data_IF_575102292277
#
_entry.id   IF_575102292277
#
_cell.length_a   1.000
_cell.length_b   1.000
_cell.length_c   1.000
_cell.angle_alpha   90.00
_cell.angle_beta   90.00
_cell.angle_gamma   90.00
#
_symmetry.space_group_name_H-M   'P 1'
#
loop_
_entity.id
_entity.type
_entity.pdbx_description
1 polymer ?
#
# COMPACT_ATOMS: atom_id res chain seq x y z
N UNK A 1 12.93 -14.36 -20.58
CA UNK A 1 12.38 -15.29 -21.34
C UNK A 1 11.35 -14.59 -22.36
N UNK A 2 11.97 -14.32 -23.43
CA UNK A 2 10.81 -13.71 -24.86
C UNK A 2 9.90 -14.62 -25.08
N UNK A 3 8.60 -14.03 -24.67
CA UNK A 3 7.50 -14.80 -25.05
C UNK A 3 6.74 -14.15 -26.24
N UNK A 4 6.98 -15.01 -27.30
CA UNK A 4 6.18 -14.52 -28.46
C UNK A 4 4.50 -14.56 -28.34
N UNK A 5 3.72 -13.95 -28.33
CA UNK A 5 2.29 -14.07 -27.86
C UNK A 5 1.38 -14.30 -28.39
N UNK A 6 0.96 -13.35 -29.53
CA UNK A 6 -0.32 -14.10 -30.36
C UNK A 6 -0.29 -13.25 -32.00
N UNK A 7 -1.41 -13.67 -32.92
CA UNK A 7 -0.92 -14.08 -34.25
C UNK A 7 -1.60 -12.84 -35.03
N UNK A 8 -2.19 -11.74 -34.23
CA UNK A 8 -3.52 -10.71 -35.07
C UNK A 8 -2.97 -9.66 -34.77
N UNK A 9 -3.44 -8.63 -35.53
CA UNK A 9 -3.26 -7.19 -35.08
C UNK A 9 -4.92 -6.97 -33.97
N UNK A 10 -4.65 -6.03 -33.09
CA UNK A 10 -5.64 -5.70 -31.96
C UNK A 10 -6.46 -5.31 -32.68
N UNK A 11 -8.06 -5.72 -32.87
CA UNK A 11 -9.47 -5.18 -32.98
C UNK A 11 -9.40 -3.75 -32.95
N UNK A 12 -8.84 -3.42 -31.73
CA UNK A 12 -9.11 -1.90 -30.70
C UNK A 12 -8.37 -1.04 -31.74
N UNK A 13 -7.54 -0.81 -32.19
CA UNK A 13 -6.56 -0.44 -33.30
C UNK A 13 -6.99 0.26 -34.39
N UNK A 14 -7.88 -0.66 -35.02
CA UNK A 14 -8.58 -0.59 -35.78
C UNK A 14 -10.18 0.34 -36.25
N UNK A 15 -10.57 0.11 -35.04
CA UNK A 15 -11.53 0.88 -34.61
C UNK A 15 -11.24 2.52 -33.55
N UNK A 16 -9.93 2.82 -33.05
CA UNK A 16 -9.51 4.27 -32.97
C UNK A 16 -9.27 4.97 -34.33
N UNK A 17 -8.65 4.08 -35.03
CA UNK A 17 -8.92 4.88 -36.72
C UNK A 17 -9.99 5.40 -37.28
N UNK A 18 -10.74 3.97 -36.90
CA UNK A 18 -12.02 4.07 -37.45
C UNK A 18 -13.07 4.86 -36.96
N UNK A 19 -12.33 5.73 -35.60
CA UNK A 19 -13.61 6.30 -35.18
C UNK A 19 -13.73 7.85 -35.49
N UNK A 20 -15.04 8.39 -35.77
CA UNK A 20 -15.42 9.24 -36.93
C UNK A 20 -15.32 10.75 -36.47
N UNK A 21 -15.43 10.38 -35.05
CA UNK A 21 -16.12 12.12 -34.44
C UNK A 21 -14.82 13.23 -34.11
N UNK A 22 -13.40 12.90 -34.60
CA UNK A 22 -12.30 13.58 -35.14
C UNK A 22 -11.71 14.27 -36.73
N UNK A 23 -12.76 13.82 -37.41
CA UNK A 23 -12.23 13.92 -38.52
C UNK A 23 -12.64 15.35 -39.45
N UNK A 24 -11.49 15.56 -39.88
CA UNK A 24 -11.45 16.59 -40.59
C UNK A 24 -9.88 16.23 -41.46
N UNK A 25 -9.80 15.86 -42.15
CA UNK A 25 -8.68 15.34 -42.55
C UNK A 25 -7.82 16.57 -43.37
N UNK A 26 -6.82 17.03 -43.32
CA UNK A 26 -5.97 17.41 -44.02
C UNK A 26 -5.69 17.04 -45.57
N UNK A 27 -4.85 17.83 -46.58
CA UNK A 27 -4.97 17.43 -48.40
C UNK A 27 -4.61 16.25 -48.67
N UNK A 28 -3.75 15.39 -47.69
CA UNK A 28 -3.02 14.22 -47.46
C UNK A 28 -3.80 13.08 -47.24
N UNK A 29 -5.01 12.84 -46.41
CA UNK A 29 -5.55 12.66 -45.59
C UNK A 29 -4.75 11.36 -44.74
N UNK A 30 -4.32 12.44 -43.84
CA UNK A 30 -3.33 12.04 -42.53
C UNK A 30 -4.40 12.42 -41.54
N UNK A 31 -4.45 11.26 -40.52
CA UNK A 31 -5.13 11.56 -38.86
C UNK A 31 -4.19 11.84 -37.82
N UNK A 32 -3.76 12.94 -37.10
CA UNK A 32 -3.17 13.42 -36.66
C UNK A 32 -4.00 12.94 -34.90
N UNK A 33 -2.95 12.20 -33.93
CA UNK A 33 -3.79 12.00 -32.71
C UNK A 33 -2.47 11.84 -32.00
N UNK A 34 -3.06 13.21 -30.81
CA UNK A 34 -2.80 13.78 -30.15
C UNK A 34 -3.21 13.34 -28.92
N UNK A 35 -1.98 12.15 -27.98
CA UNK A 35 -2.06 12.02 -26.50
C UNK A 35 -1.22 12.58 -26.01
N UNK A 36 -1.07 12.94 -25.67
CA UNK A 36 -0.49 14.14 -25.08
C UNK A 36 -0.39 13.34 -23.35
N UNK A 37 0.71 12.29 -22.95
CA UNK A 37 1.30 11.81 -21.70
C UNK A 37 2.18 11.18 -22.15
N UNK A 38 2.09 9.80 -23.05
CA UNK A 38 2.94 9.32 -23.41
C UNK A 38 4.43 9.07 -23.91
N UNK A 39 5.73 8.65 -23.62
CA UNK A 39 6.39 8.77 -23.97
C UNK A 39 6.84 8.01 -24.74
N UNK A 40 8.00 8.37 -25.77
CA UNK A 40 8.31 8.11 -27.61
C UNK A 40 8.78 7.08 -27.16
N UNK A 41 9.63 6.65 -26.09
CA UNK A 41 9.86 5.11 -25.73
C UNK A 41 8.67 4.12 -25.53
N UNK A 42 7.88 4.05 -24.78
CA UNK A 42 6.60 3.69 -24.21
C UNK A 42 5.53 3.19 -25.20
N UNK A 43 5.91 4.38 -26.53
CA UNK A 43 4.69 4.10 -27.85
C UNK A 43 6.07 2.95 -28.87
N UNK A 44 6.67 3.57 -28.93
CA UNK A 44 7.59 2.23 -29.52
C UNK A 44 7.42 0.86 -29.23
N UNK A 45 7.00 0.74 -28.13
CA UNK A 45 6.59 -0.76 -27.35
C UNK A 45 5.28 -0.76 -27.72
N UNK A 46 4.42 0.26 -27.87
CA UNK A 46 2.88 0.17 -28.31
C UNK A 46 2.80 -0.08 -29.65
N UNK A 47 4.08 0.27 -30.61
CA UNK A 47 3.51 0.21 -31.96
C UNK A 47 4.42 -1.19 -32.38
N UNK A 48 5.10 -1.82 -31.39
CA UNK A 48 5.49 -2.82 -31.73
C UNK A 48 4.74 -4.22 -31.41
N UNK A 49 3.89 -3.95 -30.18
CA UNK A 49 3.07 -4.70 -29.93
C UNK A 49 1.40 -4.59 -30.91
N UNK A 50 1.28 -3.83 -31.45
CA UNK A 50 0.21 -3.39 -32.52
C UNK A 50 0.51 -4.14 -33.72
N UNK A 51 1.96 -4.20 -34.28
CA UNK A 51 1.80 -4.89 -35.27
C UNK A 51 2.61 -6.04 -35.48
N UNK A 52 3.10 -6.59 -34.34
CA UNK A 52 3.59 -7.71 -33.90
C UNK A 52 3.06 -8.63 -32.59
N UNK A 53 2.22 -8.28 -31.79
CA UNK A 53 1.78 -9.05 -30.73
C UNK A 53 2.19 -9.36 -29.77
N UNK A 54 3.54 -8.99 -29.57
CA UNK A 54 4.43 -9.30 -28.96
C UNK A 54 5.30 -7.74 -27.74
N UNK A 55 5.16 -8.01 -26.48
CA UNK A 55 5.87 -7.07 -25.63
C UNK A 55 6.86 -7.95 -25.13
N UNK A 56 8.40 -7.53 -25.25
CA UNK A 56 9.45 -8.21 -23.96
C UNK A 56 9.47 -7.16 -22.77
N UNK A 57 9.20 -7.75 -21.65
CA UNK A 57 9.61 -6.98 -20.59
C UNK A 57 10.22 -7.34 -19.67
N UNK A 58 11.36 -8.38 -20.34
CA UNK A 58 12.60 -9.18 -19.66
C UNK A 58 13.47 -7.72 -19.19
N UNK A 59 14.17 -7.79 -17.94
CA UNK A 59 15.02 -6.71 -17.72
C UNK A 59 14.35 -5.21 -17.68
N UNK A 60 13.00 -5.02 -17.90
CA UNK A 60 12.66 -3.69 -17.87
C UNK A 60 12.10 -3.17 -16.60
N UNK A 61 12.27 -2.07 -16.86
CA UNK A 61 12.27 -1.34 -14.91
C UNK A 61 10.53 -1.58 -14.53
N UNK A 62 10.43 -1.75 -13.43
CA UNK A 62 8.74 -1.97 -12.94
C UNK A 62 8.26 -0.95 -13.20
N UNK A 63 8.42 0.78 -13.18
CA UNK A 63 8.16 1.98 -13.63
C UNK A 63 7.28 1.89 -14.86
N UNK A 64 8.48 1.88 -15.64
CA UNK A 64 8.46 1.50 -17.26
C UNK A 64 6.98 0.66 -17.37
N UNK A 65 7.18 -0.45 -17.06
CA UNK A 65 5.99 -1.60 -16.75
C UNK A 65 4.74 -0.80 -16.60
N UNK A 66 4.55 -0.27 -15.33
CA UNK A 66 3.28 0.80 -14.93
C UNK A 66 3.41 1.40 -15.83
N UNK A 67 4.48 2.99 -16.00
CA UNK A 67 3.69 3.75 -17.47
C UNK A 67 3.31 3.17 -18.72
N UNK A 68 3.70 1.56 -19.10
CA UNK A 68 3.55 1.35 -19.89
C UNK A 68 2.23 0.48 -20.03
N UNK A 69 1.51 0.08 -18.88
CA UNK A 69 0.49 -0.54 -18.55
C UNK A 69 -0.61 0.58 -18.43
N UNK A 70 -0.65 2.24 -18.21
CA UNK A 70 -1.64 2.91 -18.01
C UNK A 70 -1.38 3.62 -19.36
N UNK A 71 -0.31 3.22 -20.67
CA UNK A 71 -0.54 3.67 -21.52
C UNK A 71 -1.40 2.82 -22.73
N UNK A 72 -0.83 1.79 -22.37
CA UNK A 72 -1.83 0.08 -23.03
C UNK A 72 -3.49 0.53 -22.95
N UNK A 73 -3.46 1.15 -21.60
CA UNK A 73 -5.27 1.43 -21.29
C UNK A 73 -5.96 2.31 -21.88
N UNK A 74 -4.83 3.57 -22.23
CA UNK A 74 -5.57 5.03 -22.94
C UNK A 74 -5.40 4.49 -24.58
N UNK A 75 -5.16 3.85 -24.63
CA UNK A 75 -4.71 3.36 -26.25
C UNK A 75 -6.09 1.91 -26.42
N UNK A 76 -6.94 1.75 -24.89
CA UNK A 76 -7.87 0.65 -25.21
C UNK A 76 -7.23 -0.66 -25.79
N UNK A 77 -6.07 -0.60 -25.15
CA UNK A 77 -5.65 -2.16 -25.51
C UNK A 77 -5.62 -3.12 -24.57
N UNK A 78 -6.35 -3.72 -24.25
CA UNK A 78 -7.60 -4.35 -22.56
C UNK A 78 -6.70 -5.62 -23.09
N UNK A 79 -6.39 -6.15 -23.76
CA UNK A 79 -5.78 -7.74 -23.47
C UNK A 79 -4.05 -7.36 -23.24
N UNK A 80 -3.63 -6.45 -23.56
CA UNK A 80 -2.03 -5.92 -23.20
C UNK A 80 -2.24 -5.34 -21.31
N UNK A 81 -3.30 -4.30 -21.52
CA UNK A 81 -3.61 -4.00 -20.64
C UNK A 81 -3.75 -5.27 -19.04
N UNK A 82 -4.53 -5.51 -19.65
CA UNK A 82 -5.09 -7.11 -18.29
C UNK A 82 -3.73 -7.72 -17.96
N UNK A 83 -2.93 -8.09 -18.90
CA UNK A 83 -1.58 -8.48 -18.38
C UNK A 83 -0.51 -8.44 -18.35
N UNK A 84 -0.55 -6.92 -18.22
CA UNK A 84 0.62 -6.41 -17.64
C UNK A 84 0.06 -6.23 -16.41
N UNK A 85 -1.22 -5.60 -15.96
CA UNK A 85 -1.65 -5.53 -14.44
C UNK A 85 -1.51 -6.68 -13.85
N UNK A 86 -1.47 -8.09 -14.27
CA UNK A 86 -1.42 -9.33 -13.70
C UNK A 86 -0.48 -9.46 -13.44
N UNK A 87 0.75 -9.23 -14.30
CA UNK A 87 2.47 -9.21 -13.89
C UNK A 87 2.80 -8.42 -13.15
N UNK A 88 2.31 -7.58 -13.18
CA UNK A 88 2.95 -6.58 -11.93
C UNK A 88 2.36 -7.11 -10.65
N UNK A 89 1.33 -7.50 -10.36
CA UNK A 89 0.66 -8.04 -9.23
C UNK A 89 1.57 -8.97 -8.90
N UNK A 90 1.72 -9.72 -9.76
CA UNK A 90 2.44 -11.43 -9.11
C UNK A 90 4.04 -11.47 -9.23
N UNK A 91 4.51 -10.51 -9.42
CA UNK A 91 5.67 -10.07 -9.97
C UNK A 91 6.53 -9.03 -9.40
N UNK A 92 6.33 -8.06 -8.80
CA UNK A 92 6.44 -6.82 -8.45
C UNK A 92 5.58 -6.44 -7.64
N UNK A 93 4.73 -6.93 -6.42
CA UNK A 93 4.22 -6.79 -5.10
C UNK A 93 5.25 -5.79 -4.24
N UNK A 94 6.32 -5.96 -4.04
CA UNK A 94 7.32 -4.85 -3.05
C UNK A 94 7.20 -3.63 -3.77
N UNK A 95 7.59 -3.30 -4.90
CA UNK A 95 7.49 -2.22 -6.09
C UNK A 95 5.98 -1.58 -5.78
N UNK A 96 5.06 -1.98 -6.20
CA UNK A 96 3.59 -1.98 -5.57
C UNK A 96 3.41 -1.43 -4.35
N UNK A 97 3.96 -1.88 -3.32
CA UNK A 97 3.72 -1.45 -2.03
C UNK A 97 4.39 -0.35 -1.51
N UNK A 98 5.92 -0.24 -2.15
CA UNK A 98 6.79 1.35 -1.79
C UNK A 98 5.76 1.98 -2.60
N UNK A 99 5.06 2.37 -4.05
CA UNK A 99 4.49 3.13 -5.06
C UNK A 99 3.04 3.36 -4.55
N UNK A 100 2.56 2.56 -3.83
CA UNK A 100 1.18 2.27 -3.36
C UNK A 100 0.33 3.83 -3.39
N UNK A 101 0.50 5.10 -2.93
CA UNK A 101 -0.52 6.11 -3.45
C UNK A 101 -0.87 6.60 -4.70
N UNK A 102 0.82 6.87 -5.18
CA UNK A 102 0.49 6.65 -6.99
C UNK A 102 0.08 5.89 -7.67
N UNK A 103 0.27 4.82 -6.96
CA UNK A 103 -0.70 3.50 -8.07
C UNK A 103 -2.53 4.07 -7.55
N UNK A 104 -2.70 4.02 -6.86
CA UNK A 104 -4.25 3.91 -6.21
C UNK A 104 -4.75 5.27 -6.79
N UNK A 105 -4.07 6.19 -7.13
CA UNK A 105 -4.22 7.58 -7.73
C UNK A 105 -4.36 7.37 -9.10
N UNK A 106 -3.38 6.54 -9.91
CA UNK A 106 -3.79 6.18 -11.24
C UNK A 106 -5.11 5.35 -11.41
N UNK A 107 -4.66 4.22 -10.81
CA UNK A 107 -6.24 3.51 -11.09
C UNK A 107 -8.06 4.43 -10.81
N UNK A 108 -7.56 5.30 -10.13
CA UNK A 108 -8.72 6.14 -9.99
C UNK A 108 -8.52 7.26 -11.07
N UNK A 109 -7.54 7.80 -11.49
CA UNK A 109 -7.76 9.07 -12.64
C UNK A 109 -8.31 8.50 -14.00
N UNK A 110 -7.91 6.80 -14.43
CA UNK A 110 -7.67 5.57 -15.37
C UNK A 110 -8.50 4.59 -14.93
N UNK A 111 -9.89 4.74 -15.82
CA UNK A 111 -10.89 4.15 -15.78
C UNK A 111 -10.41 2.66 -16.10
N UNK A 112 -10.52 1.52 -15.68
CA UNK A 112 -10.83 0.09 -15.86
C UNK A 112 -9.50 -0.75 -15.40
N UNK A 113 -8.34 -0.34 -14.18
CA UNK A 113 -7.24 -1.30 -13.18
C UNK A 113 -7.99 -1.85 -12.52
N UNK A 114 -9.46 -2.99 -12.54
CA UNK A 114 -9.92 -3.55 -11.62
C UNK A 114 -9.24 -4.81 -10.64
N UNK A 115 -8.50 -5.43 -11.25
CA UNK A 115 -7.43 -6.26 -10.69
C UNK A 115 -6.95 -5.98 -9.51
N UNK A 116 -5.94 -4.69 -10.42
CA UNK A 116 -5.00 -4.01 -9.42
C UNK A 116 -5.69 -3.03 -8.12
N UNK A 117 -7.01 -2.84 -8.68
CA UNK A 117 -7.65 -2.14 -7.55
C UNK A 117 -8.12 -2.98 -5.99
N UNK A 118 -8.45 -4.13 -6.82
CA UNK A 118 -8.66 -5.52 -5.94
C UNK A 118 -7.63 -5.92 -4.56
N UNK A 119 -6.43 -5.73 -5.54
CA UNK A 119 -5.43 -6.04 -4.79
C UNK A 119 -5.17 -4.77 -3.90
N UNK A 120 -5.17 -3.39 -4.22
CA UNK A 120 -4.93 -2.68 -3.69
C UNK A 120 -5.90 -2.77 -2.49
N UNK A 121 -7.55 -2.89 -2.65
CA UNK A 121 -7.94 -2.65 -1.86
C UNK A 121 -8.42 -3.73 -0.45
N UNK A 122 -7.80 -5.19 -1.26
CA UNK A 122 -7.34 -6.00 -0.01
C UNK A 122 -5.90 -5.82 1.08
N UNK A 123 -5.19 -4.85 0.49
CA UNK A 123 -3.95 -4.32 1.18
C UNK A 123 -4.32 -3.19 2.08
N UNK A 124 -5.54 -2.59 1.44
CA UNK A 124 -5.67 -1.45 2.43
C UNK A 124 -6.93 -1.63 3.58
N UNK A 125 -7.88 -2.75 3.46
CA UNK A 125 -8.47 -3.38 4.28
C UNK A 125 -7.54 -3.68 5.61
N UNK A 126 -6.59 -3.90 5.41
CA UNK A 126 -5.62 -4.57 6.94
C UNK A 126 -5.16 -3.14 6.81
N UNK A 127 -3.83 -2.63 6.43
CA UNK A 127 -3.28 -1.88 6.55
C UNK A 127 -3.87 -0.75 6.30
N UNK A 128 -4.77 -0.08 6.72
CA UNK A 128 -5.24 1.49 6.57
C UNK A 128 -4.44 2.71 6.26
N UNK A 129 -2.91 2.40 7.28
CA UNK A 129 -2.03 3.04 7.17
C UNK A 129 -1.31 3.63 5.64
N UNK A 130 -1.22 2.72 4.68
CA UNK A 130 -0.22 3.23 3.82
C UNK A 130 -1.20 3.83 2.40
N UNK A 131 -2.16 4.32 3.13
CA UNK A 131 -3.15 5.32 2.45
C UNK A 131 -3.47 6.98 2.95
N UNK A 132 -3.83 6.60 4.13
CA UNK A 132 -4.30 7.99 5.00
C UNK A 132 -3.08 8.32 5.84
N UNK A 133 -1.81 7.93 6.07
CA UNK A 133 -0.62 7.94 6.46
C UNK A 133 0.56 8.46 5.85
N UNK A 134 0.10 8.54 4.02
CA UNK A 134 1.16 8.87 3.25
C UNK A 134 1.06 10.78 3.45
N UNK A 135 1.97 11.28 3.00
CA UNK A 135 2.74 12.40 2.41
C UNK A 135 1.71 13.28 1.70
N UNK A 136 1.44 12.27 0.36
CA UNK A 136 -0.01 12.75 -0.47
C UNK A 136 -1.05 11.80 -0.79
N UNK A 137 -1.42 12.18 0.71
CA UNK A 137 -2.57 11.84 0.76
C UNK A 137 -3.50 12.54 0.09
N UNK A 138 -3.29 13.90 0.44
CA UNK A 138 -4.50 15.39 -0.24
C UNK A 138 -4.40 15.50 -1.19
N UNK A 139 -3.74 14.66 -2.25
CA UNK A 139 -3.56 14.65 -3.78
C UNK A 139 -4.73 13.58 -4.37
N UNK A 140 -5.18 12.70 -3.38
CA UNK A 140 -5.75 11.91 -4.21
C UNK A 140 -7.58 12.16 -4.73
N UNK A 141 -7.66 11.79 -5.89
CA UNK A 141 -8.92 11.83 -6.43
C UNK A 141 -10.06 11.83 -5.78
N UNK A 142 -11.15 12.72 -6.00
CA UNK A 142 -12.33 12.32 -5.09
C UNK A 142 -12.65 10.90 -5.15
N UNK A 143 -13.13 10.46 -6.15
CA UNK A 143 -13.22 9.03 -6.44
C UNK A 143 -12.69 7.84 -5.90
N UNK A 144 -11.34 8.49 -5.65
CA UNK A 144 -10.54 7.37 -4.57
C UNK A 144 -11.13 6.96 -3.16
N UNK A 145 -11.08 8.39 -3.15
CA UNK A 145 -11.50 8.92 -1.07
C UNK A 145 -12.51 8.09 -1.32
N UNK A 146 -13.66 8.13 -1.90
CA UNK A 146 -15.02 7.90 -1.64
C UNK A 146 -15.20 6.43 -1.80
N UNK A 147 -14.08 5.82 -2.48
CA UNK A 147 -14.03 4.43 -2.77
C UNK A 147 -13.62 3.56 -1.41
N UNK A 148 -12.35 4.12 -0.52
CA UNK A 148 -11.78 3.97 0.62
C UNK A 148 -12.93 3.97 1.65
N UNK A 149 -13.76 5.07 1.96
CA UNK A 149 -14.60 5.08 2.92
C UNK A 149 -15.79 4.77 2.94
N UNK A 150 -16.54 3.84 1.74
CA UNK A 150 -16.87 3.09 0.96
C UNK A 150 -17.33 1.47 1.60
N UNK A 151 -15.92 1.03 1.85
CA UNK A 151 -15.20 -0.08 2.00
C UNK A 151 -16.19 -0.64 3.53
N UNK A 152 -16.89 -1.59 3.79
CA UNK A 152 -17.09 -2.30 5.28
C UNK A 152 -16.43 -2.78 5.77
N UNK A 153 -15.02 -3.32 5.39
CA UNK A 153 -13.81 -3.64 5.75
C UNK A 153 -12.80 -3.26 5.78
N UNK A 154 -12.51 -1.92 6.19
CA UNK A 154 -11.36 -0.75 6.52
C UNK A 154 -11.24 -0.87 7.97
N UNK A 155 -10.36 -1.25 8.61
CA UNK A 155 -9.71 -1.39 9.60
C UNK A 155 -9.59 -0.10 10.33
N UNK A 156 -10.52 1.04 10.58
CA UNK A 156 -10.08 2.49 11.36
C UNK A 156 -11.20 2.82 11.82
N UNK A 157 -11.03 3.19 12.93
CA UNK A 157 -11.95 4.22 14.06
C UNK A 157 -13.18 5.24 13.05
N UNK A 158 -14.00 5.01 12.99
CA UNK A 158 -15.10 6.29 12.38
C UNK A 158 -14.25 7.71 12.79
N UNK A 159 -14.03 8.02 13.95
CA UNK A 159 -13.66 8.98 14.45
C UNK A 159 -12.37 9.72 13.37
N UNK A 160 -11.27 8.69 13.33
CA UNK A 160 -10.06 8.84 12.69
C UNK A 160 -10.66 9.14 10.81
N UNK A 161 -11.66 8.51 10.85
CA UNK A 161 -12.08 8.31 9.11
C UNK A 161 -12.29 10.19 9.06
N UNK A 162 -12.96 10.32 9.74
CA UNK A 162 -13.93 12.09 9.97
C UNK A 162 -12.46 12.42 9.78
N UNK A 163 -11.76 12.17 10.59
CA UNK A 163 -10.04 13.94 10.68
C UNK A 163 -9.89 13.51 9.21
N UNK A 164 -9.33 12.59 8.66
CA UNK A 164 -9.12 12.36 7.11
C UNK A 164 -9.94 12.87 6.42
N UNK A 165 -11.23 12.81 6.39
CA UNK A 165 -11.94 13.18 5.42
C UNK A 165 -12.34 15.06 5.62
N UNK A 166 -12.24 15.39 6.50
CA UNK A 166 -12.31 16.99 6.99
C UNK A 166 -10.57 17.41 6.38
N UNK A 167 -9.62 16.47 6.78
CA UNK A 167 -8.10 17.42 6.19
C UNK A 167 -7.95 17.08 4.44
N UNK A 168 -8.86 16.39 4.01
CA UNK A 168 -8.46 15.82 2.97
C UNK A 168 -9.19 17.44 2.04
N UNK A 169 -10.65 17.82 2.54
CA UNK A 169 -11.88 18.49 1.84
C UNK A 169 -11.16 20.06 2.06
N UNK A 170 -10.13 20.16 3.35
CA UNK A 170 -9.58 21.58 3.68
C UNK A 170 -8.80 21.79 2.43
N UNK A 171 -7.88 20.65 2.15
CA UNK A 171 -6.87 20.18 1.01
C UNK A 171 -7.47 20.65 -0.02
N UNK A 172 -8.22 20.51 -0.54
CA UNK A 172 -8.56 21.21 -1.86
C UNK A 172 -9.59 22.40 -1.86
N UNK A 173 -9.44 22.65 -0.93
CA UNK A 173 -9.58 24.57 -1.06
C UNK A 173 -8.65 25.18 0.18
N UNK A 174 -7.75 25.61 -0.85
CA UNK A 174 -6.60 26.43 -0.13
C UNK A 174 -6.97 27.84 0.17
N UNK A 175 -8.14 28.41 0.17
CA UNK A 175 -8.82 29.72 0.55
C UNK A 175 -9.30 29.56 2.01
N UNK A 176 -9.70 28.43 2.16
CA UNK A 176 -10.68 28.50 3.75
C UNK A 176 -8.98 28.72 4.95
N UNK A 177 -9.59 29.53 5.70
CA UNK A 177 -9.09 29.83 6.94
C UNK A 177 -8.58 29.09 7.95
N UNK A 178 -7.62 29.07 8.44
CA UNK A 178 -6.87 27.71 9.14
C UNK A 178 -7.59 27.79 10.27
N UNK A 179 -8.11 29.17 11.40
CA UNK A 179 -8.70 28.73 12.54
C UNK A 179 -10.29 28.85 12.12
N UNK A 180 -10.93 27.60 12.49
CA UNK A 180 -12.30 27.35 12.35
C UNK A 180 -13.17 28.21 12.87
N UNK A 181 -12.80 29.37 14.09
CA UNK A 181 -13.28 30.50 14.20
C UNK A 181 -14.04 31.42 13.33
N UNK A 182 -12.97 31.73 12.57
CA UNK A 182 -12.96 32.24 11.21
C UNK A 182 -14.20 32.36 9.88
N UNK A 183 -14.77 31.28 10.40
CA UNK A 183 -15.10 30.65 9.17
C UNK A 183 -16.42 31.16 8.74
N UNK A 184 -16.92 31.65 7.44
CA UNK A 184 -18.21 32.25 7.16
C UNK A 184 -19.07 30.96 6.69
N UNK A 185 -20.36 31.29 6.57
CA UNK A 185 -21.22 30.34 5.89
C UNK A 185 -20.72 30.15 4.54
N UNK A 186 -20.06 31.01 3.86
CA UNK A 186 -19.97 30.47 2.61
C UNK A 186 -18.39 29.64 2.40
N UNK A 187 -17.58 29.53 3.64
CA UNK A 187 -16.59 28.75 3.98
C UNK A 187 -17.15 27.25 3.85
N UNK A 188 -18.02 26.92 4.87
CA UNK A 188 -18.61 25.72 5.26
C UNK A 188 -19.45 25.57 3.76
N UNK A 189 -20.28 26.14 3.31
CA UNK A 189 -20.66 25.59 2.38
C UNK A 189 -19.68 25.38 0.58
N UNK A 190 -18.36 25.92 0.82
CA UNK A 190 -17.37 25.50 0.10
C UNK A 190 -16.90 23.93 0.10
N UNK A 191 -16.75 23.78 1.69
CA UNK A 191 -16.47 22.56 2.26
C UNK A 191 -17.36 21.49 2.23
N UNK A 192 -18.62 21.78 2.37
CA UNK A 192 -19.89 20.88 2.32
C UNK A 192 -19.91 20.31 0.68
N UNK A 193 -19.45 21.35 -0.51
CA UNK A 193 -19.85 21.33 -1.95
C UNK A 193 -19.03 19.92 -2.00
N UNK A 194 -17.38 20.19 -1.72
CA UNK A 194 -16.36 19.20 -1.75
C UNK A 194 -16.03 18.16 -1.63
N UNK A 195 -17.22 17.76 -0.01
CA UNK A 195 -17.26 16.70 0.66
C UNK A 195 -18.63 15.94 0.56
N UNK A 196 -19.89 16.44 -0.26
CA UNK A 196 -20.94 16.15 -0.95
C UNK A 196 -21.03 14.39 -0.91
N UNK A 197 -19.82 13.85 -1.61
CA UNK A 197 -20.08 12.12 -1.75
C UNK A 197 -19.35 11.40 -0.65
N UNK A 198 -18.98 12.41 0.16
CA UNK A 198 -18.29 11.72 1.09
C UNK A 198 -19.19 11.49 2.43
N UNK A 199 -19.49 13.01 2.82
CA UNK A 199 -20.38 13.29 4.20
C UNK A 199 -21.51 11.31 4.75
N UNK A 200 -22.04 11.44 2.96
CA UNK A 200 -23.46 10.34 3.62
C UNK A 200 -22.43 8.72 3.75
N UNK A 201 -21.29 8.56 3.63
CA UNK A 201 -20.38 7.26 3.95
C UNK A 201 -19.86 7.54 5.29
N UNK A 202 -19.59 8.50 5.80
CA UNK A 202 -19.29 8.71 7.13
C UNK A 202 -20.40 7.78 8.04
N UNK A 203 -19.65 6.69 9.13
CA UNK A 203 -20.78 6.24 9.59
C UNK A 203 -21.12 6.83 11.06
N UNK A 204 -21.64 7.96 11.28
CA UNK A 204 -21.72 9.33 12.45
C UNK A 204 -21.99 8.61 13.70
N UNK A 205 -22.84 7.38 14.08
CA UNK A 205 -23.81 6.99 14.82
C UNK A 205 -22.37 5.38 15.95
N UNK A 206 -21.67 5.21 14.92
CA UNK A 206 -20.54 4.55 15.38
C UNK A 206 -19.45 5.17 15.85
N UNK A 207 -19.61 6.48 15.43
CA UNK A 207 -18.59 7.69 16.81
C UNK A 207 -19.02 7.56 17.92
N UNK A 208 -18.08 7.52 19.10
CA UNK A 208 -18.40 7.72 20.10
C UNK A 208 -18.72 9.63 20.87
N UNK A 209 -19.96 9.41 21.58
CA UNK A 209 -20.15 10.70 21.79
C UNK A 209 -19.48 11.86 21.91
N UNK A 210 -18.08 11.57 23.06
CA UNK A 210 -16.98 12.66 23.36
C UNK A 210 -16.49 13.09 22.12
N UNK A 211 -16.04 12.31 20.67
CA UNK A 211 -15.60 12.97 19.58
C UNK A 211 -16.28 13.04 18.67
N UNK A 212 -17.83 13.11 18.84
CA UNK A 212 -18.68 13.49 17.99
C UNK A 212 -18.73 14.51 18.59
N UNK A 213 -19.14 15.09 19.85
CA UNK A 213 -19.06 16.14 20.48
C UNK A 213 -17.60 17.81 20.35
N UNK A 214 -16.46 17.02 20.31
CA UNK A 214 -15.34 17.37 20.07
C UNK A 214 -14.65 17.86 18.53
N UNK A 215 -15.40 16.86 17.59
CA UNK A 215 -15.09 16.94 16.28
C UNK A 215 -16.19 17.42 15.28
N UNK A 216 -17.34 16.21 15.76
CA UNK A 216 -18.15 16.64 14.68
C UNK A 216 -19.24 18.00 14.55
N UNK A 217 -19.56 18.14 16.14
CA UNK A 217 -20.62 19.40 16.39
C UNK A 217 -19.39 20.36 15.89
N UNK A 218 -18.42 20.99 15.52
CA UNK A 218 -17.68 21.81 14.91
C UNK A 218 -17.87 22.88 13.36
N UNK A 219 -18.19 21.25 13.14
CA UNK A 219 -18.70 21.38 11.76
C UNK A 219 -20.31 20.69 11.07
N UNK A 220 -20.90 20.83 12.01
CA UNK A 220 -22.05 20.94 12.18
C UNK A 220 -23.04 21.13 10.92
N UNK A 221 -22.18 22.95 10.52
CA UNK A 221 -23.21 23.34 9.01
C UNK A 221 -22.99 22.66 7.79
N UNK A 222 -21.90 21.76 7.52
CA UNK A 222 -21.64 21.06 6.48
C UNK A 222 -22.53 19.89 6.43
N UNK A 223 -22.94 19.29 7.40
CA UNK A 223 -23.95 17.75 7.27
C UNK A 223 -25.29 18.78 7.07
N UNK A 224 -26.30 17.80 6.93
CA UNK A 224 -27.72 17.74 6.50
C UNK A 224 -28.34 18.09 7.62
N UNK A 225 -29.34 19.10 7.37
CA UNK A 225 -30.45 19.56 8.57
C UNK A 225 -31.03 18.24 9.42
N UNK A 226 -31.36 17.09 9.22
CA UNK A 226 -31.87 16.08 9.73
C UNK A 226 -30.79 15.05 10.65
N UNK A 227 -29.67 15.01 9.65
CA UNK A 227 -28.40 14.58 10.19
C UNK A 227 -27.72 15.20 11.68
N UNK A 228 -28.07 16.46 11.54
CA UNK A 228 -27.31 17.35 12.61
C UNK A 228 -28.71 17.42 13.55
N UNK A 229 -29.89 17.12 13.62
CA UNK A 229 -30.77 17.26 14.25
C UNK A 229 -30.55 16.02 15.03
N UNK A 230 -30.53 14.57 13.98
CA UNK A 230 -30.68 13.37 14.95
C UNK A 230 -29.06 12.88 15.93
N UNK A 231 -27.68 13.41 15.44
CA UNK A 231 -26.78 13.43 15.45
C UNK A 231 -26.89 14.12 17.39
N UNK A 232 -27.56 15.39 17.09
CA UNK A 232 -27.68 16.21 18.77
C UNK A 232 -28.59 15.43 19.65
N UNK A 233 -29.67 14.89 19.36
CA UNK A 233 -30.49 14.01 19.91
C UNK A 233 -29.96 12.75 20.37
N UNK A 234 -29.15 12.23 19.66
CA UNK A 234 -28.30 11.07 19.85
C UNK A 234 -27.36 11.39 21.02
N UNK A 235 -26.70 12.44 21.17
CA UNK A 235 -25.74 13.02 22.48
C UNK A 235 -26.52 12.93 23.46
N UNK A 236 -27.73 13.54 23.85
CA UNK A 236 -28.53 14.11 24.64
C UNK A 236 -29.56 12.98 25.08
N UNK A 237 -29.94 11.89 24.37
CA UNK A 237 -30.91 11.10 24.98
C UNK A 237 -30.65 10.06 23.49
N UNK A 238 -29.11 8.78 23.66
CA UNK A 238 -29.14 8.02 22.75
C UNK A 238 -29.73 7.11 22.00
N UNK A 239 -31.04 6.55 23.33
CA UNK A 239 -31.83 5.77 22.80
C UNK A 239 -32.74 5.89 21.95
N UNK A 240 -33.39 6.93 21.78
CA UNK A 240 -34.46 7.76 20.99
C UNK A 240 -34.04 7.10 19.55
N UNK A 241 -34.88 6.86 18.61
CA UNK A 241 -34.49 6.29 17.40
C UNK A 241 -34.81 7.74 16.75
N UNK A 242 -33.37 7.69 16.20
CA UNK A 242 -33.26 8.78 14.61
C UNK A 242 -33.98 8.42 13.20
N UNK A 243 -34.25 9.74 12.52
CA UNK A 243 -34.78 9.14 11.08
C UNK A 243 -33.76 9.06 10.15
N UNK A 244 -32.42 9.91 10.54
CA UNK A 244 -31.55 9.53 9.41
C UNK A 244 -30.88 8.00 9.25
N UNK A 245 -30.64 7.62 8.03
CA UNK A 245 -30.13 6.30 7.24
C UNK A 245 -29.02 5.99 8.24
N UNK A 246 -29.00 4.55 8.96
CA UNK A 246 -28.05 4.54 9.82
C UNK A 246 -27.28 3.75 8.95
N UNK A 247 -25.69 3.54 8.92
CA UNK A 247 -24.91 2.62 7.86
C UNK A 247 -24.41 1.48 8.94
N UNK A 248 -24.34 0.51 8.69
CA UNK A 248 -23.48 -0.96 9.40
C UNK A 248 -22.21 -0.52 10.09
N UNK A 249 -21.48 -0.89 10.93
CA UNK A 249 -20.76 -0.63 11.62
C UNK A 249 -19.58 -1.37 10.57
N UNK A 250 -18.27 -1.24 10.60
CA UNK A 250 -17.12 -1.63 10.09
C UNK A 250 -16.81 -3.17 10.69
N UNK A 251 -16.62 -3.82 9.48
CA UNK A 251 -16.32 -5.14 10.62
C UNK A 251 -15.05 -4.94 10.77
N UNK A 252 -14.77 -5.39 11.96
CA UNK A 252 -13.34 -5.60 12.12
C UNK A 252 -12.78 -6.13 12.43
N UNK A 253 -11.71 -7.48 11.56
CA UNK A 253 -10.95 -8.50 11.99
C UNK A 253 -9.60 -8.19 12.96
N UNK A 254 -10.89 -8.76 14.37
CA UNK A 254 -9.66 -8.70 15.58
C UNK A 254 -9.10 -9.71 14.68
N UNK A 255 -7.51 -9.16 14.70
CA UNK A 255 -6.62 -10.49 14.77
C UNK A 255 -6.29 -10.95 16.45
N UNK A 256 -6.96 -11.73 16.67
CA UNK A 256 -7.22 -12.64 17.99
C UNK A 256 -5.96 -12.78 18.58
N UNK A 257 -4.28 -12.30 18.25
CA UNK A 257 -3.80 -12.93 18.96
C UNK A 257 -4.16 -14.12 20.23
N UNK A 258 -3.08 -15.12 20.22
CA UNK A 258 -3.81 -15.96 20.84
C UNK A 258 -3.37 -15.11 22.74
N UNK A 259 -4.10 -14.74 23.54
CA UNK A 259 -3.88 -14.11 24.85
C UNK A 259 -2.98 -15.19 25.19
N UNK A 260 -1.61 -14.82 26.03
CA UNK A 260 -0.57 -14.99 26.62
C UNK A 260 -0.82 -14.41 27.91
N UNK A 261 -1.03 -15.57 28.49
CA UNK A 261 -1.22 -15.65 29.77
C UNK A 261 0.21 -14.28 30.24
N UNK A 262 -0.28 -13.59 30.91
CA UNK A 262 0.22 -12.70 32.39
C UNK A 262 1.95 -12.96 31.98
N UNK A 263 2.66 -12.36 30.93
CA UNK A 263 3.93 -12.42 31.16
C UNK A 263 4.44 -10.48 31.17
N UNK A 264 5.26 -10.38 32.29
CA UNK A 264 4.99 -8.61 32.39
C UNK A 264 5.11 -8.07 31.78
N UNK A 265 4.55 -6.52 31.83
CA UNK A 265 4.39 -5.14 31.13
C UNK A 265 6.25 -4.47 30.45
N UNK A 266 7.22 -5.26 30.39
CA UNK A 266 8.00 -4.96 29.77
C UNK A 266 7.68 -4.31 28.75
N UNK A 267 8.21 -3.14 28.20
CA UNK A 267 7.98 -2.91 26.25
C UNK A 267 8.72 -3.35 25.23
N UNK A 268 8.33 -3.59 24.38
CA UNK A 268 8.54 -4.87 23.39
C UNK A 268 10.16 -4.16 22.87
N UNK A 269 10.44 -2.89 22.91
CA UNK A 269 11.19 -1.98 22.50
C UNK A 269 11.36 -0.45 23.23
N UNK A 270 12.16 -0.08 23.54
CA UNK A 270 12.04 1.19 23.89
C UNK A 270 11.95 2.11 22.38
N UNK A 271 12.29 2.03 21.40
CA UNK A 271 12.84 2.31 20.30
C UNK A 271 11.77 1.93 18.80
N UNK A 272 11.20 1.23 18.95
CA UNK A 272 9.82 0.57 18.12
C UNK A 272 8.66 0.00 19.11
N UNK A 273 7.42 0.03 18.59
CA UNK A 273 6.27 -0.12 19.14
C UNK A 273 6.01 -1.53 18.55
N UNK A 274 5.15 -2.60 18.63
CA UNK A 274 4.62 -3.87 18.58
C UNK A 274 3.91 -3.57 17.12
N UNK A 275 3.22 -2.52 17.15
CA UNK A 275 2.45 -2.14 16.24
C UNK A 275 3.71 -1.30 14.54
N UNK A 276 4.77 -0.56 15.16
CA UNK A 276 5.96 -0.47 14.63
C UNK A 276 6.76 -1.76 13.40
N UNK A 277 6.61 -2.92 14.56
CA UNK A 277 7.53 -4.11 14.03
C UNK A 277 6.18 -5.15 13.57
N UNK A 278 5.21 -4.76 13.59
CA UNK A 278 3.79 -5.16 12.96
C UNK A 278 4.31 -4.77 11.26
N UNK A 279 4.24 -3.56 11.27
CA UNK A 279 3.95 -2.92 10.04
C UNK A 279 5.55 -2.60 9.19
N UNK A 280 6.87 -2.57 9.72
CA UNK A 280 7.92 -3.38 9.33
C UNK A 280 7.90 -4.95 8.84
N UNK A 281 7.15 -5.72 9.57
CA UNK A 281 7.14 -7.33 8.93
C UNK A 281 6.45 -6.93 7.63
N UNK A 282 5.12 -6.35 7.81
CA UNK A 282 4.09 -6.59 6.66
C UNK A 282 4.66 -5.63 5.32
N UNK A 283 5.84 -4.98 5.16
CA UNK A 283 6.58 -3.89 4.42
C UNK A 283 6.91 -5.28 3.72
N UNK A 284 7.51 -5.94 4.03
CA UNK A 284 9.00 -6.60 3.81
C UNK A 284 9.45 -8.16 4.54
N UNK A 285 9.65 -8.94 3.62
CA UNK A 285 10.37 -10.00 3.97
C UNK A 285 11.85 -9.48 4.96
N UNK A 286 11.32 -9.22 6.49
CA UNK A 286 12.60 -8.62 7.55
C UNK A 286 12.46 -9.83 8.48
N UNK A 287 13.53 -9.96 8.73
CA UNK A 287 13.36 -10.64 10.24
C UNK A 287 14.05 -10.14 11.19
N UNK A 288 13.14 -9.68 12.54
CA UNK A 288 13.99 -8.72 13.70
C UNK A 288 13.53 -9.91 14.93
N UNK A 289 14.55 -9.83 15.89
CA UNK A 289 14.72 -10.68 17.01
C UNK A 289 15.16 -9.82 17.89
N UNK A 290 14.72 -9.76 19.26
CA UNK A 290 15.38 -9.30 20.21
C UNK A 290 16.24 -10.09 21.44
N UNK A 291 17.32 -9.82 21.63
CA UNK A 291 18.38 -10.97 22.02
C UNK A 291 18.10 -10.63 23.75
N UNK A 292 17.44 -12.00 24.05
CA UNK A 292 17.11 -12.19 26.11
C UNK A 292 18.16 -11.17 27.07
N UNK A 293 17.20 -10.49 27.73
CA UNK A 293 18.35 -9.89 29.04
C UNK A 293 19.07 -8.58 28.47
N UNK A 294 18.36 -8.70 27.09
CA UNK A 294 19.10 -6.91 26.88
C UNK A 294 18.01 -6.46 26.00
N UNK A 295 18.49 -5.02 25.44
CA UNK A 295 17.71 -4.16 24.76
C UNK A 295 18.03 -4.54 23.37
N UNK A 296 18.97 -5.20 22.87
CA UNK A 296 19.90 -5.33 21.73
C UNK A 296 18.57 -5.53 20.80
N UNK A 297 18.44 -5.34 19.64
CA UNK A 297 17.70 -5.48 18.55
C UNK A 297 18.73 -6.19 16.89
N UNK A 298 18.61 -7.34 16.88
CA UNK A 298 19.06 -7.93 15.69
C UNK A 298 17.95 -8.03 14.26
N UNK A 299 18.59 -8.08 13.28
CA UNK A 299 17.94 -8.34 11.99
C UNK A 299 18.42 -8.32 10.77
N UNK A 300 17.97 -8.77 9.55
CA UNK A 300 18.02 -8.83 8.49
C UNK A 300 17.15 -8.70 7.46
N UNK A 301 17.54 -8.07 6.29
CA UNK A 301 16.62 -7.78 5.00
C UNK A 301 17.15 -8.70 3.68
N UNK A 302 15.83 -9.07 3.56
CA UNK A 302 16.12 -10.07 2.59
C UNK A 302 14.77 -9.60 1.33
N UNK A 303 15.65 -9.50 0.21
CA UNK A 303 14.89 -8.55 -0.94
C UNK A 303 14.47 -9.40 -2.27
N UNK A 304 14.75 -10.75 -1.75
CA UNK A 304 14.06 -12.17 -2.29
C UNK A 304 13.29 -12.76 -1.67
N UNK A 305 12.04 -13.28 -2.08
CA UNK A 305 11.37 -14.00 -1.72
C UNK A 305 11.51 -15.64 -0.94
N UNK A 306 11.12 -15.64 0.36
CA UNK A 306 12.10 -16.69 1.08
C UNK A 306 11.08 -18.06 0.36
N UNK A 307 12.29 -19.02 -0.38
CA UNK A 307 11.97 -20.20 -1.28
C UNK A 307 12.18 -21.79 -0.64
N UNK A 308 11.15 -22.27 -0.16
CA UNK A 308 11.34 -23.43 0.48
C UNK A 308 11.25 -24.78 0.07
N UNK A 309 11.01 -24.79 -1.45
CA UNK A 309 10.71 -25.77 -2.25
C UNK A 309 11.75 -26.36 -2.15
N UNK A 310 13.26 -25.68 -2.24
CA UNK A 310 14.62 -26.70 -2.77
C UNK A 310 14.89 -28.19 -1.50
N UNK A 311 14.89 -29.23 -1.88
CA UNK A 311 15.63 -30.02 -1.97
C UNK A 311 16.65 -30.24 -0.92
N UNK A 312 17.42 -29.72 -1.17
CA UNK A 312 19.10 -29.66 -0.53
C UNK A 312 19.59 -28.35 -0.37
N UNK A 313 18.57 -27.24 -0.13
CA UNK A 313 18.91 -25.88 0.11
C UNK A 313 19.09 -25.17 -1.19
N UNK A 314 19.47 -24.26 -1.10
CA UNK A 314 20.06 -23.23 -1.90
C UNK A 314 20.09 -21.73 -1.60
N UNK A 315 21.87 -21.44 -2.25
CA UNK A 315 22.24 -20.27 -2.05
C UNK A 315 21.69 -19.19 -3.23
N UNK A 316 21.57 -17.85 -2.65
CA UNK A 316 20.46 -16.90 -3.62
C UNK A 316 21.45 -15.33 -3.56
N UNK A 317 21.42 -15.39 -4.83
CA UNK A 317 22.75 -14.14 -5.12
C UNK A 317 21.80 -12.95 -4.55
N UNK A 318 22.21 -12.04 -3.64
CA UNK A 318 21.38 -10.71 -4.17
C UNK A 318 22.93 -9.44 -3.43
N UNK A 319 22.83 -8.50 -3.83
CA UNK A 319 23.69 -7.09 -3.55
C UNK A 319 22.81 -6.22 -2.30
N UNK A 320 21.72 -6.34 -2.18
CA UNK A 320 20.55 -5.21 -1.98
C UNK A 320 20.45 -5.97 -0.27
N UNK A 321 20.48 -7.05 0.48
CA UNK A 321 21.02 -7.92 1.73
C UNK A 321 21.44 -6.84 2.59
N UNK A 322 20.54 -6.97 3.51
CA UNK A 322 21.95 -6.42 4.96
C UNK A 322 21.09 -7.19 5.91
N UNK A 323 22.09 -7.12 6.99
CA UNK A 323 22.12 -7.29 8.62
C UNK A 323 22.12 -6.35 9.33
N UNK A 324 21.58 -6.59 10.61
CA UNK A 324 21.69 -5.11 11.66
C UNK A 324 22.02 -5.35 12.62
N UNK A 325 22.19 -4.88 14.11
CA UNK A 325 22.43 -4.91 15.34
C UNK A 325 22.00 -3.59 15.71
N UNK A 326 21.21 -3.35 16.15
CA UNK A 326 21.24 -2.24 16.85
C UNK A 326 21.30 -2.20 18.53
N UNK A 327 21.96 -1.26 19.37
CA UNK A 327 22.06 -1.71 20.53
C UNK A 327 21.72 -0.22 21.16
N UNK A 328 21.35 -0.28 22.10
CA UNK A 328 20.65 0.45 23.27
C UNK A 328 21.57 1.49 23.87
N UNK A 329 20.81 3.17 23.56
CA UNK A 329 21.88 4.03 24.14
C UNK A 329 22.56 4.74 23.32
N UNK A 330 23.30 4.01 22.15
CA UNK A 330 24.21 4.84 20.87
C UNK A 330 24.15 4.21 19.82
N UNK A 331 23.65 5.74 18.91
CA UNK A 331 23.78 4.95 17.34
C UNK A 331 25.44 4.55 16.85
N UNK A 332 26.52 5.32 17.69
CA UNK A 332 27.94 4.91 17.86
C UNK A 332 27.92 3.32 17.88
N UNK A 333 27.29 2.74 18.43
CA UNK A 333 27.45 1.14 18.92
C UNK A 333 26.69 -0.22 17.95
N UNK A 334 25.74 0.87 16.86
CA UNK A 334 25.08 -0.19 16.28
C UNK A 334 25.74 -0.87 14.73
N UNK A 335 25.29 -1.64 14.02
CA UNK A 335 26.16 -2.42 13.35
C UNK A 335 25.00 -2.15 12.14
N UNK A 336 25.57 -1.83 11.10
CA UNK A 336 25.11 -2.45 9.83
C UNK A 336 25.94 -2.96 9.46
N UNK A 337 25.53 -4.03 8.49
CA UNK A 337 26.34 -5.16 7.58
C UNK A 337 25.92 -5.01 6.39
N UNK A 338 26.74 -4.81 5.63
CA UNK A 338 25.95 -4.68 4.22
C UNK A 338 27.22 -6.28 3.10
N UNK A 339 26.04 -6.69 2.18
CA UNK A 339 26.63 -7.82 1.55
C UNK A 339 28.09 -7.58 0.93
N UNK A 340 28.96 -8.28 0.97
CA UNK A 340 30.31 -8.46 0.51
C UNK A 340 30.69 -9.74 -1.07
N UNK A 341 29.62 -10.85 0.01
CA UNK A 341 29.86 -11.32 -1.22
C UNK A 341 28.24 -11.95 -1.62
N UNK A 342 28.15 -11.43 -3.02
CA UNK A 342 26.73 -11.72 -3.22
C UNK A 342 26.23 -13.07 -3.19
N UNK A 343 27.11 -13.82 -3.63
CA UNK A 343 26.66 -15.15 -4.04
C UNK A 343 26.12 -16.03 -2.89
N UNK A 344 26.47 -15.69 -1.50
CA UNK A 344 26.38 -16.11 -0.19
C UNK A 344 25.41 -15.35 0.70
N UNK A 345 24.66 -14.63 0.23
CA UNK A 345 24.16 -13.36 1.15
C UNK A 345 22.42 -14.14 1.59
N UNK A 346 22.03 -15.18 1.41
CA UNK A 346 20.74 -15.58 1.60
C UNK A 346 20.95 -17.35 1.51
N UNK A 347 20.12 -17.61 2.52
CA UNK A 347 19.73 -19.51 1.82
C UNK A 347 18.62 -19.60 2.45
N UNK A 348 18.25 -20.26 1.20
CA UNK A 348 17.06 -21.23 1.35
C UNK A 348 17.43 -22.27 2.21
N UNK A 349 17.00 -22.70 2.87
CA UNK A 349 17.27 -24.26 4.07
C UNK A 349 16.51 -24.93 3.14
N UNK A 350 16.91 -26.29 3.23
CA UNK A 350 16.13 -27.54 2.56
C UNK A 350 15.24 -27.73 3.06
N UNK A 351 14.53 -28.23 2.60
CA UNK A 351 13.21 -28.34 2.85
C UNK A 351 12.80 -29.74 4.79
N UNK A 352 14.17 -30.74 4.62
CA UNK A 352 14.45 -31.24 5.50
C UNK A 352 14.70 -30.52 6.89
N UNK A 353 15.39 -29.06 7.02
CA UNK A 353 15.91 -28.78 7.90
C UNK A 353 15.19 -27.49 8.19
N UNK A 354 13.93 -26.93 7.48
CA UNK A 354 13.30 -25.66 8.01
C UNK A 354 12.45 -25.94 9.17
N UNK A 355 12.40 -26.67 9.93
CA UNK A 355 11.50 -27.04 11.28
C UNK A 355 12.53 -27.01 11.93
N UNK A 356 14.20 -26.87 11.93
CA UNK A 356 15.64 -26.56 12.51
C UNK A 356 16.33 -24.91 12.58
N UNK A 357 15.92 -24.54 11.20
CA UNK A 357 16.89 -23.48 10.95
C UNK A 357 15.66 -22.59 10.06
N UNK A 358 15.34 -21.30 10.61
CA UNK A 358 14.55 -20.32 10.00
C UNK A 358 15.58 -19.71 9.15
N UNK A 359 15.06 -18.03 9.00
CA UNK A 359 15.74 -17.29 8.15
C UNK A 359 17.25 -17.14 7.94
N UNK A 360 17.97 -17.06 7.16
CA UNK A 360 19.11 -17.11 7.20
C UNK A 360 19.88 -16.53 5.85
N UNK A 361 20.51 -15.52 6.80
CA UNK A 361 21.56 -14.11 6.10
C UNK A 361 22.99 -14.70 6.40
N UNK A 362 23.45 -15.91 6.61
CA UNK A 362 24.74 -16.47 6.51
C UNK A 362 25.94 -15.59 8.16
N UNK A 363 26.04 -14.71 8.17
CA UNK A 363 26.04 -14.10 9.25
C UNK A 363 25.06 -13.73 10.16
N UNK A 364 23.86 -13.77 10.32
CA UNK A 364 22.73 -13.66 10.45
C UNK A 364 21.69 -15.30 10.64
N UNK A 365 21.20 -15.94 11.38
CA UNK A 365 20.59 -16.97 11.04
C UNK A 365 19.80 -17.29 12.17
N UNK A 366 18.56 -17.95 12.24
CA UNK A 366 17.81 -18.56 13.74
C UNK A 366 17.47 -20.34 13.82
N UNK A 367 18.34 -21.02 14.62
CA UNK A 367 18.52 -22.12 14.52
C UNK A 367 17.61 -22.76 16.22
N UNK A 368 16.90 -23.68 16.31
CA UNK A 368 16.38 -24.45 17.64
C UNK A 368 15.88 -25.55 17.00
N UNK A 369 16.79 -26.96 17.50
CA UNK A 369 16.12 -28.51 17.84
C UNK A 369 14.58 -28.39 18.33
N UNK A 370 13.92 -27.31 18.77
CA UNK A 370 12.29 -27.14 19.05
C UNK A 370 11.81 -26.84 18.50
N UNK A 371 11.82 -26.51 17.58
CA UNK A 371 11.50 -25.75 16.06
C UNK A 371 10.54 -24.48 16.25
N UNK A 372 10.94 -23.90 17.63
CA UNK A 372 10.62 -22.79 18.52
C UNK A 372 11.94 -21.86 18.91
N UNK A 373 12.34 -20.69 18.16
CA UNK A 373 13.22 -19.99 18.01
C UNK A 373 13.92 -19.13 19.29
N UNK A 374 13.04 -19.36 20.50
CA UNK A 374 12.98 -19.00 21.89
C UNK A 374 12.87 -19.61 22.89
N UNK A 375 12.94 -21.15 22.55
CA UNK A 375 13.24 -22.14 23.53
C UNK A 375 14.84 -22.56 24.40
N UNK A 376 15.82 -22.26 23.04
CA UNK A 376 16.96 -21.90 23.23
C UNK A 376 17.79 -21.19 22.83
N UNK A 377 19.23 -21.40 22.87
CA UNK A 377 20.33 -20.51 22.78
C UNK A 377 21.37 -20.81 21.30
N UNK A 378 20.38 -21.13 20.53
CA UNK A 378 20.97 -21.78 19.70
C UNK A 378 21.42 -20.65 18.05
N UNK A 379 20.73 -19.90 18.71
CA UNK A 379 20.58 -18.76 17.46
C UNK A 379 21.85 -18.12 17.16
N UNK A 380 22.31 -17.41 15.57
CA UNK A 380 23.44 -17.16 15.38
C UNK A 380 23.35 -15.63 14.91
N UNK A 381 24.36 -14.74 15.13
CA UNK A 381 24.82 -13.77 14.50
C UNK A 381 26.75 -12.98 14.70
N UNK A 382 27.19 -13.05 13.82
CA UNK A 382 28.18 -12.53 13.60
C UNK A 382 28.70 -11.88 12.39
N UNK A 383 28.28 -10.13 12.20
CA UNK A 383 28.64 -9.47 11.78
C UNK A 383 30.57 -9.36 10.60
N UNK A 384 30.87 -10.50 10.05
CA UNK A 384 31.77 -10.02 10.11
C UNK A 384 32.84 -11.40 8.55
N UNK A 385 31.78 -12.20 8.32
CA UNK A 385 32.38 -12.66 7.01
C UNK A 385 31.67 -12.67 5.73
N UNK A 386 30.65 -12.77 5.61
CA UNK A 386 29.91 -12.27 4.48
C UNK A 386 29.32 -11.10 4.38
N UNK A 387 28.97 -10.34 5.48
CA UNK A 387 28.79 -8.62 5.54
C UNK A 387 29.56 -7.96 5.93
N UNK A 388 30.12 -6.83 5.41
CA UNK A 388 31.16 -5.52 6.23
C UNK A 388 30.52 -5.16 6.94
N UNK A 389 31.21 -4.61 8.50
CA UNK A 389 30.45 -3.38 9.28
C UNK A 389 30.81 -2.10 8.56
N UNK A 390 29.57 -1.45 8.23
CA UNK A 390 30.10 -0.35 7.57
C UNK A 390 28.98 1.23 8.87
N UNK A 391 29.65 1.54 9.21
CA UNK A 391 28.96 2.92 10.35
C UNK A 391 29.82 4.34 9.48
#
# INVERSE_FOLDING_TARGET
MSSKFFDKLSQNFMEILNDKDDFNPNENNVKAIIKSSVSAQIFDVILKYIYGGIVNLENVETRFSFDLMLAANKFELDELTNKLETHLIDSKASWLKTYFSLIYRAIFNENNFKKLENYCNDIISKHPSFIFENSDFNSLPESALVSLIKRDDLQMKESKIWDYVIKWGISQNPTLPTNLEEWSKENFLTLKTTLQKCLPLIRYFHISNTELFDKIISYKKILDKQLCKDIIQHLAAPDRPVKSIILPARSFVVIEFPSQAEIPKEPFSTIISEEHAAEISSWIDFVVAKVKGTDDILGGYNPLAWDNTYYNGKWMKTKDSFIFSLKNNTVQNSILGRVKDSKLAICNVSKTLQNYIGPHFTDFYLYSDYSDFTLDNENYCSIKVIFTKNL
#
